data_IF_261578647626
#
_entry.id   IF_261578647626
#
_cell.length_a   1.000
_cell.length_b   1.000
_cell.length_c   1.000
_cell.angle_alpha   90.00
_cell.angle_beta   90.00
_cell.angle_gamma   90.00
#
_symmetry.space_group_name_H-M   'P 1'
#
loop_
_entity.id
_entity.type
_entity.pdbx_description
1 polymer ?
#
# COMPACT_ATOMS: atom_id res chain seq x y z
N UNK A 1 3.24 2.92 -29.16
CA UNK A 1 2.41 2.63 -27.75
C UNK A 1 1.54 1.28 -27.69
N UNK A 2 2.03 0.32 -26.98
CA UNK A 2 1.40 -0.80 -26.58
C UNK A 2 1.49 -0.84 -25.39
N UNK A 3 -0.08 -0.68 -24.94
CA UNK A 3 -0.70 -0.40 -23.88
C UNK A 3 -0.83 -2.05 -23.75
N UNK A 4 -0.04 -2.44 -22.35
CA UNK A 4 -0.21 -3.90 -21.93
C UNK A 4 -1.30 -3.77 -21.13
N UNK A 5 -2.31 -4.45 -22.01
CA UNK A 5 -3.85 -5.16 -20.99
C UNK A 5 -4.24 -5.73 -19.95
N UNK A 6 -2.72 -6.39 -19.19
CA UNK A 6 -2.21 -6.70 -17.93
C UNK A 6 -1.93 -5.54 -16.79
N UNK A 7 -1.95 -4.07 -17.30
CA UNK A 7 -2.23 -3.30 -16.16
C UNK A 7 -3.51 -2.85 -15.53
N UNK A 8 -3.20 -3.43 -13.68
CA UNK A 8 -4.24 -2.93 -13.02
C UNK A 8 -4.67 -1.17 -12.81
N UNK A 9 -5.68 -0.68 -13.79
CA UNK A 9 -6.06 0.32 -13.71
C UNK A 9 -5.97 0.99 -12.59
N UNK A 10 -5.54 2.55 -12.44
CA UNK A 10 -5.48 3.06 -11.43
C UNK A 10 -6.26 3.00 -10.02
N UNK A 11 -7.29 2.60 -9.89
CA UNK A 11 -8.55 2.45 -9.74
C UNK A 11 -8.28 1.61 -8.52
N UNK A 12 -7.46 0.68 -8.54
CA UNK A 12 -7.51 -0.09 -7.41
C UNK A 12 -6.50 0.19 -6.34
N UNK A 13 -5.61 0.85 -6.37
CA UNK A 13 -4.52 1.73 -5.57
C UNK A 13 -5.01 2.96 -4.85
N UNK A 14 -6.20 3.22 -4.69
CA UNK A 14 -6.76 4.53 -4.40
C UNK A 14 -6.38 4.70 -2.33
N UNK A 15 -6.80 3.40 -1.96
CA UNK A 15 -6.33 2.99 -0.55
C UNK A 15 -5.04 2.97 0.00
N UNK A 16 -4.57 2.35 -0.74
CA UNK A 16 -2.91 2.29 -0.74
C UNK A 16 -2.17 3.53 -1.26
N UNK A 17 -2.28 4.71 -1.62
CA UNK A 17 -2.25 5.86 -2.19
C UNK A 17 -2.35 6.91 -0.64
N UNK A 18 -3.60 6.90 -0.45
CA UNK A 18 -4.04 7.53 0.76
C UNK A 18 -3.71 7.06 1.83
N UNK A 19 -3.37 5.77 2.40
CA UNK A 19 -2.51 5.36 3.67
C UNK A 19 -1.20 5.86 3.28
N UNK A 20 -0.78 5.50 2.50
CA UNK A 20 1.06 6.22 2.15
C UNK A 20 1.17 7.65 2.39
N UNK A 21 -0.10 8.14 1.69
CA UNK A 21 0.35 9.90 2.17
C UNK A 21 -0.51 10.34 3.42
N UNK A 22 -0.57 9.51 4.18
CA UNK A 22 -0.61 9.01 5.66
C UNK A 22 0.78 8.97 6.49
N UNK A 23 0.97 8.22 5.90
CA UNK A 23 2.64 7.77 6.54
C UNK A 23 3.54 8.74 6.31
N UNK A 24 3.39 9.36 4.76
CA UNK A 24 4.33 10.31 4.90
C UNK A 24 4.10 11.36 5.67
N UNK A 25 3.02 12.40 5.43
CA UNK A 25 2.52 12.88 6.56
C UNK A 25 2.90 12.89 7.95
N UNK A 26 2.82 11.97 9.01
CA UNK A 26 3.29 11.55 10.13
C UNK A 26 5.10 11.26 10.03
N UNK A 27 5.52 11.06 9.05
CA UNK A 27 6.85 11.62 8.86
C UNK A 27 7.09 12.52 8.66
N UNK A 28 6.94 13.62 7.89
CA UNK A 28 6.70 15.35 7.89
C UNK A 28 6.47 15.58 9.31
N UNK A 29 5.70 15.39 10.17
CA UNK A 29 5.38 15.61 11.75
C UNK A 29 6.54 14.72 12.34
N UNK A 30 7.39 14.06 12.13
CA UNK A 30 8.04 12.96 12.57
C UNK A 30 9.61 12.15 11.70
N UNK A 31 10.27 13.40 11.40
CA UNK A 31 11.23 12.96 10.84
C UNK A 31 12.26 12.11 10.63
N UNK A 32 12.26 11.59 11.94
CA UNK A 32 13.44 10.61 12.55
C UNK A 32 12.77 9.21 12.46
N UNK A 33 11.42 9.39 12.52
CA UNK A 33 10.51 7.98 12.87
C UNK A 33 10.96 6.65 12.05
N UNK A 34 11.01 7.01 10.48
CA UNK A 34 11.69 6.45 9.44
C UNK A 34 12.51 7.15 8.68
N UNK A 35 13.72 6.10 8.33
CA UNK A 35 14.52 6.21 7.18
C UNK A 35 14.50 5.93 5.59
N UNK A 36 13.41 4.87 5.51
CA UNK A 36 12.56 4.72 4.15
C UNK A 36 11.61 4.26 4.14
N UNK A 37 10.54 4.54 3.32
CA UNK A 37 9.34 4.64 2.94
C UNK A 37 9.32 3.71 1.29
N UNK A 38 8.63 2.25 1.53
CA UNK A 38 8.62 2.28 0.03
C UNK A 38 7.45 1.68 -0.08
N UNK A 39 6.87 1.91 -1.36
CA UNK A 39 5.90 1.47 -1.92
C UNK A 39 5.80 -0.12 -2.84
N UNK A 40 4.82 -0.78 -3.00
CA UNK A 40 5.03 -2.19 -4.26
C UNK A 40 6.34 -2.61 -3.52
N UNK A 41 6.75 -2.53 -2.78
CA UNK A 41 8.38 -3.06 -2.80
C UNK A 41 8.46 -4.46 -2.74
N UNK A 42 8.65 -5.12 -4.80
CA UNK A 42 8.87 -5.91 -5.17
C UNK A 42 10.37 -6.03 -5.24
N UNK A 43 10.81 -6.94 -5.38
CA UNK A 43 13.00 -7.17 -5.36
C UNK A 43 13.08 -7.33 -6.97
N UNK A 44 13.93 -6.07 -7.40
CA UNK A 44 15.31 -6.88 -7.91
C UNK A 44 16.35 -6.55 -7.25
N UNK A 45 16.13 -5.70 -6.07
CA UNK A 45 17.65 -5.49 -4.87
C UNK A 45 17.13 -6.17 -3.82
N UNK A 46 17.62 -6.82 -3.22
CA UNK A 46 18.09 -8.11 -1.98
C UNK A 46 17.15 -7.35 -0.69
N UNK A 47 17.19 -5.90 -0.39
CA UNK A 47 16.57 -5.59 1.20
C UNK A 47 15.11 -6.43 1.81
N UNK A 48 14.26 -6.50 0.98
CA UNK A 48 12.95 -6.64 1.43
C UNK A 48 11.98 -7.74 1.29
N UNK A 49 11.91 -8.77 2.47
CA UNK A 49 10.83 -10.29 1.79
C UNK A 49 9.99 -9.57 0.53
N UNK A 50 10.17 -10.63 -0.21
CA UNK A 50 9.25 -10.69 -1.26
C UNK A 50 8.01 -10.39 -1.02
N UNK A 51 7.14 -9.70 -1.61
CA UNK A 51 5.64 -10.39 -1.78
C UNK A 51 4.34 -9.99 -0.69
N UNK A 52 4.75 -9.23 0.07
CA UNK A 52 3.69 -9.68 1.55
C UNK A 52 3.07 -8.17 1.52
N UNK A 53 3.71 -6.78 1.04
CA UNK A 53 3.24 -5.55 2.03
C UNK A 53 2.97 -4.29 0.67
N UNK A 54 1.74 -3.50 0.46
CA UNK A 54 1.51 -2.74 0.03
C UNK A 54 2.41 -1.52 -0.30
N UNK A 55 2.68 -1.13 1.51
CA UNK A 55 4.01 -0.22 2.22
C UNK A 55 4.94 -0.92 3.15
N UNK A 56 5.75 -0.42 3.08
CA UNK A 56 7.16 -0.81 3.71
C UNK A 56 7.51 0.55 4.28
N UNK A 57 7.81 0.31 5.75
CA UNK A 57 8.79 1.44 6.48
C UNK A 57 9.53 1.46 7.48
N UNK A 58 11.01 1.89 7.09
CA UNK A 58 11.95 1.21 7.38
C UNK A 58 12.38 2.49 8.92
N UNK A 59 12.51 1.83 9.90
CA UNK A 59 12.89 2.43 11.17
C UNK A 59 14.56 2.89 11.37
N UNK A 60 15.04 4.01 12.01
CA UNK A 60 16.60 3.85 12.42
C UNK A 60 17.26 2.35 13.03
N UNK A 61 16.25 2.22 14.02
CA UNK A 61 16.90 0.51 14.46
C UNK A 61 16.85 -0.24 13.54
N UNK A 62 16.38 -0.46 12.35
CA UNK A 62 16.31 -1.29 11.46
C UNK A 62 15.14 -2.58 11.50
N UNK A 63 14.09 -1.89 12.57
CA UNK A 63 12.69 -2.92 12.71
C UNK A 63 12.15 -1.98 11.46
N UNK A 64 10.89 -2.95 10.95
CA UNK A 64 9.93 -2.81 9.18
C UNK A 64 8.64 -2.86 10.14
N UNK A 65 8.17 -2.02 9.74
CA UNK A 65 6.38 -1.48 9.56
C UNK A 65 5.91 -2.14 8.37
N UNK A 66 5.26 -2.85 8.63
CA UNK A 66 4.54 -3.76 7.08
C UNK A 66 2.96 -3.50 7.30
N UNK A 67 2.56 -2.71 6.02
CA UNK A 67 1.28 -2.49 5.80
C UNK A 67 1.11 -2.77 4.52
N UNK A 68 -0.42 -3.74 5.08
CA UNK A 68 -1.02 -4.66 3.80
C UNK A 68 -2.60 -3.42 4.10
N UNK A 69 -2.52 -2.98 3.25
CA UNK A 69 -3.58 -2.11 2.54
C UNK A 69 -5.36 -2.68 2.04
N UNK A 70 -5.61 -3.53 2.37
CA UNK A 70 -7.33 -4.29 2.02
C UNK A 70 -8.31 -3.18 1.96
N UNK A 71 -9.07 -3.38 1.30
CA UNK A 71 -10.65 -2.16 0.84
C UNK A 71 -11.31 -3.95 1.32
N UNK A 72 -11.97 -3.37 2.55
CA UNK A 72 -13.23 -4.26 3.26
C UNK A 72 -14.28 -3.52 2.91
N UNK A 73 -14.99 -4.22 1.95
CA UNK A 73 -16.78 -3.69 2.07
C UNK A 73 -17.33 -4.12 3.04
N UNK A 74 -17.92 -3.11 3.79
CA UNK A 74 -18.81 -2.73 4.78
C UNK A 74 -20.03 -4.01 4.41
N UNK A 75 -20.85 -5.25 5.25
CA UNK A 75 -21.22 -6.16 4.79
C UNK A 75 -22.84 -5.58 5.17
N UNK A 76 -22.69 -4.10 5.91
CA UNK A 76 -24.24 -3.62 6.19
C UNK A 76 -24.33 -2.60 5.36
N UNK A 77 -23.46 -1.91 4.20
CA UNK A 77 -24.15 -1.48 2.65
C UNK A 77 -24.78 -2.21 1.76
N UNK A 78 -26.35 -1.69 2.01
CA UNK A 78 -26.78 -2.66 0.53
C UNK A 78 -25.90 -2.54 -0.38
N UNK A 79 -25.61 -1.68 -1.00
CA UNK A 79 -24.58 -1.45 -2.53
C UNK A 79 -23.73 -2.27 -2.57
N UNK A 80 -23.03 -3.12 -1.42
CA UNK A 80 -22.21 -4.28 -1.59
C UNK A 80 -22.41 -5.93 -1.36
N UNK A 81 -24.22 -5.35 -1.88
CA UNK A 81 -24.58 -7.28 -1.72
C UNK A 81 -24.28 -7.54 -3.22
N UNK A 82 -24.61 -8.72 -3.14
CA UNK A 82 -24.32 -9.50 -4.23
C UNK A 82 -25.75 -9.60 -4.72
N UNK A 83 -26.34 -9.00 -6.13
CA UNK A 83 -27.36 -9.25 -6.66
C UNK A 83 -27.47 -10.18 -8.12
N UNK A 84 -28.53 -10.36 -8.24
CA UNK A 84 -28.53 -11.84 -9.09
C UNK A 84 -29.39 -10.94 -10.22
N UNK A 85 -29.34 -9.64 -10.56
CA UNK A 85 -30.10 -9.29 -11.85
C UNK A 85 -31.31 -9.91 -12.31
#
# INVERSE_FOLDING_TARGET
>A
MKVKNSAIIYTGYDYQTLQGVKLLAEWLHSPTQYVRVAFEADTDSNETPEGIDDVVCERPDGVRDYWQVKFTPSPEKDENRLTWG
#
